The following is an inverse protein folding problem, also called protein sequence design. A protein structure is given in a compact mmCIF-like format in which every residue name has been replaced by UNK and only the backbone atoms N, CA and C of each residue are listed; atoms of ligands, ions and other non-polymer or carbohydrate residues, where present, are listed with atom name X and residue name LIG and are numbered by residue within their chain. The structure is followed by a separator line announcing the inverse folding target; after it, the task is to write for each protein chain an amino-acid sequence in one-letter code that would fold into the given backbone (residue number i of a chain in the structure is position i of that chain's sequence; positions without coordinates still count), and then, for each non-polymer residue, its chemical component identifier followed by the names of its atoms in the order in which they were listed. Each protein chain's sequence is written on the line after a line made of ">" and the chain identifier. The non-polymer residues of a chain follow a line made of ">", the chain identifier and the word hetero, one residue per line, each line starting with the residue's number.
data_IF_547226118548
#
_entry.id   IF_547226118548
#
_cell.length_a   1.000
_cell.length_b   1.000
_cell.length_c   1.000
_cell.angle_alpha   90.00
_cell.angle_beta   90.00
_cell.angle_gamma   90.00
#
_symmetry.space_group_name_H-M   'P 1'
#
loop_
_entity.id
_entity.type
_entity.pdbx_description
1 polymer ?
#
# COMPACT_ATOMS: atom_id res chain seq x y z
N UNK A 1 46.00 -13.29 33.27
CA UNK A 1 45.02 -12.10 32.51
C UNK A 1 44.89 -12.99 31.26
N UNK A 2 44.17 -13.57 31.04
CA UNK A 2 44.00 -14.77 30.03
C UNK A 2 43.73 -13.96 28.24
N UNK A 3 44.56 -13.70 27.43
CA UNK A 3 44.76 -12.50 26.47
C UNK A 3 43.65 -13.30 25.49
N UNK A 4 43.12 -14.26 25.90
CA UNK A 4 41.94 -15.22 24.93
C UNK A 4 40.89 -14.25 25.07
N UNK A 5 40.52 -14.08 26.10
CA UNK A 5 38.61 -13.11 26.63
C UNK A 5 39.17 -11.83 25.99
N UNK A 6 39.88 -10.89 25.39
CA UNK A 6 39.96 -10.09 24.93
C UNK A 6 39.56 -9.87 23.70
N UNK A 7 40.24 -11.28 22.42
CA UNK A 7 39.98 -11.21 20.92
C UNK A 7 38.24 -11.80 21.29
N UNK A 8 37.83 -12.59 22.01
CA UNK A 8 36.27 -13.07 21.77
C UNK A 8 35.50 -11.63 21.99
N UNK A 9 35.93 -10.72 23.06
CA UNK A 9 34.71 -9.65 23.33
C UNK A 9 34.91 -8.35 21.64
N UNK A 10 35.70 -8.57 21.10
CA UNK A 10 36.15 -7.35 20.04
C UNK A 10 35.17 -8.23 18.68
N UNK A 11 35.04 -9.80 18.85
CA UNK A 11 34.04 -9.90 17.43
C UNK A 11 32.69 -9.80 17.92
N UNK A 12 31.90 -9.24 18.91
CA UNK A 12 30.92 -9.17 18.80
C UNK A 12 30.07 -7.38 18.78
N UNK A 13 31.27 -6.76 17.87
CA UNK A 13 31.29 -5.20 17.88
C UNK A 13 31.41 -5.20 16.58
N UNK A 14 30.78 -5.85 15.64
CA UNK A 14 31.36 -5.71 14.14
C UNK A 14 29.49 -5.73 12.91
N UNK A 15 28.41 -6.12 13.98
CA UNK A 15 27.51 -5.91 13.81
C UNK A 15 26.75 -4.95 13.25
N UNK A 16 27.24 -4.09 13.63
CA UNK A 16 26.45 -2.07 12.79
C UNK A 16 26.39 -2.11 11.50
N UNK A 17 24.99 -2.70 11.41
CA UNK A 17 23.80 -2.02 10.60
C UNK A 17 24.28 -1.68 9.09
N UNK A 18 24.08 -2.67 8.46
CA UNK A 18 24.07 -2.10 6.55
C UNK A 18 22.82 -1.80 6.31
N UNK A 19 22.32 -0.23 6.91
CA UNK A 19 20.81 -0.08 6.65
C UNK A 19 21.12 0.49 5.37
N UNK A 20 20.90 0.01 4.13
CA UNK A 20 20.50 0.48 2.57
C UNK A 20 20.03 1.53 2.81
N UNK A 21 20.62 2.35 1.96
CA UNK A 21 19.84 3.70 1.80
C UNK A 21 18.21 3.59 1.28
N UNK A 22 17.16 3.58 1.87
CA UNK A 22 15.64 3.64 1.26
C UNK A 22 15.70 4.33 0.15
N UNK A 23 16.11 4.65 -1.10
CA UNK A 23 15.66 5.38 -1.95
C UNK A 23 14.31 5.53 -2.06
N UNK A 24 13.70 6.87 -1.10
CA UNK A 24 12.60 7.42 -1.25
C UNK A 24 12.52 8.22 -2.48
N UNK A 25 12.29 7.50 -3.41
CA UNK A 25 11.69 8.23 -5.33
C UNK A 25 10.66 9.38 -4.75
N UNK A 26 11.17 10.56 -4.22
CA UNK A 26 10.14 11.76 -4.15
C UNK A 26 9.75 12.35 -5.84
N UNK A 27 9.02 11.29 -6.34
CA UNK A 27 8.12 11.56 -7.46
C UNK A 27 7.48 12.63 -6.74
N UNK A 28 6.80 13.71 -6.65
CA UNK A 28 5.83 14.78 -6.72
C UNK A 28 4.54 13.33 -7.56
N UNK A 29 3.34 13.24 -6.57
CA UNK A 29 2.85 12.48 -6.99
C UNK A 29 2.01 13.01 -8.12
N UNK A 30 2.30 12.91 -9.65
CA UNK A 30 1.54 13.49 -10.72
C UNK A 30 0.19 13.68 -10.73
N UNK A 31 -0.94 14.66 -10.09
CA UNK A 31 -1.89 14.42 -9.80
C UNK A 31 -2.66 14.61 -11.83
N UNK A 32 -3.15 13.13 -12.10
CA UNK A 32 -3.67 12.95 -12.99
C UNK A 32 -5.17 13.44 -12.90
N UNK A 33 -4.97 14.93 -12.78
CA UNK A 33 -6.65 15.60 -12.99
C UNK A 33 -7.98 15.53 -13.85
N UNK A 34 -6.96 14.84 -14.77
CA UNK A 34 -8.10 14.40 -16.37
C UNK A 34 -8.57 13.01 -16.66
N UNK A 35 -9.36 12.21 -16.26
CA UNK A 35 -10.05 10.96 -16.67
C UNK A 35 -8.85 10.51 -17.65
N UNK A 36 -8.40 9.28 -17.58
CA UNK A 36 -7.66 8.95 -18.71
C UNK A 36 -8.87 8.17 -19.96
N UNK A 37 -9.72 7.87 -19.52
CA UNK A 37 -10.78 7.49 -20.53
C UNK A 37 -12.50 8.08 -20.09
N UNK A 38 -13.50 7.42 -20.75
CA UNK A 38 -14.85 7.49 -20.53
C UNK A 38 -15.12 6.93 -19.65
N UNK A 39 -14.24 5.63 -19.45
CA UNK A 39 -14.71 4.43 -18.16
C UNK A 39 -13.64 4.56 -17.26
N UNK A 40 -13.07 5.53 -16.79
CA UNK A 40 -12.76 6.08 -15.58
C UNK A 40 -13.29 6.24 -14.45
N UNK A 41 -13.67 6.07 -13.34
CA UNK A 41 -14.18 6.47 -12.47
C UNK A 41 -12.98 6.96 -11.27
N UNK A 42 -12.87 8.28 -10.68
CA UNK A 42 -11.92 8.82 -10.12
C UNK A 42 -12.38 8.46 -8.23
N UNK A 43 -11.58 7.49 -7.76
CA UNK A 43 -11.50 7.12 -6.29
C UNK A 43 -10.69 8.26 -5.31
N UNK A 44 -11.83 8.44 -4.70
CA UNK A 44 -11.21 9.84 -3.93
C UNK A 44 -10.07 8.91 -3.01
N UNK A 45 -8.90 10.17 -2.59
CA UNK A 45 -7.90 8.97 -1.58
C UNK A 45 -8.69 9.21 0.23
N UNK A 46 -8.65 8.07 0.66
CA UNK A 46 -8.78 7.54 2.11
C UNK A 46 -7.64 7.35 2.77
N UNK A 47 -8.11 7.15 4.28
CA UNK A 47 -7.14 6.62 5.08
C UNK A 47 -7.62 5.31 5.18
N UNK A 48 -6.97 4.68 5.90
CA UNK A 48 -7.10 2.94 5.82
C UNK A 48 -5.99 2.70 6.94
N UNK A 49 -6.19 2.04 8.13
CA UNK A 49 -6.05 1.18 8.87
C UNK A 49 -5.29 -0.22 8.31
N UNK A 50 -3.77 -0.35 8.67
CA UNK A 50 -3.25 -1.09 7.89
C UNK A 50 -2.32 -1.72 9.51
N UNK A 51 -3.19 -2.72 10.09
CA UNK A 51 -2.46 -3.01 11.59
C UNK A 51 -2.90 -2.05 12.53
N UNK A 52 -1.50 -1.81 13.37
CA UNK A 52 -1.26 -0.51 14.35
C UNK A 52 -1.25 1.33 13.36
N UNK A 53 -1.13 1.16 12.37
CA UNK A 53 -0.71 2.53 11.71
C UNK A 53 -1.96 2.77 10.73
N UNK A 54 -1.87 3.95 10.45
CA UNK A 54 -3.19 4.76 9.70
C UNK A 54 -1.84 5.11 8.39
N UNK A 55 -2.57 4.56 6.94
CA UNK A 55 -2.39 4.45 5.75
C UNK A 55 -2.77 5.40 4.95
N UNK A 56 -2.77 6.39 4.22
CA UNK A 56 -3.16 7.70 3.40
C UNK A 56 -3.00 6.91 2.38
N UNK A 57 -4.11 6.36 1.52
CA UNK A 57 -4.18 5.73 0.12
C UNK A 57 -4.70 7.29 -1.23
N UNK A 58 -3.61 7.64 -2.17
CA UNK A 58 -4.23 8.95 -2.81
C UNK A 58 -5.18 8.49 -3.64
N UNK A 59 -5.85 9.88 -3.99
CA UNK A 59 -7.25 9.17 -4.78
C UNK A 59 -6.23 8.64 -6.58
N UNK A 60 -7.05 7.81 -7.48
CA UNK A 60 -6.91 7.48 -8.18
C UNK A 60 -7.52 7.03 -8.72
N UNK A 61 -7.71 6.85 -10.02
CA UNK A 61 -8.44 6.27 -11.27
C UNK A 61 -8.54 5.12 -11.41
N UNK A 62 -10.08 4.28 -11.38
CA UNK A 62 -9.96 3.14 -11.64
C UNK A 62 -10.89 2.73 -12.86
N UNK A 63 -10.51 1.99 -13.61
CA UNK A 63 -11.66 1.01 -14.68
C UNK A 63 -12.90 0.39 -14.28
N UNK A 64 -13.81 1.35 -14.44
CA UNK A 64 -14.88 0.65 -14.50
C UNK A 64 -15.41 -0.57 -15.32
N UNK A 65 -15.26 -1.56 -14.75
CA UNK A 65 -15.69 -3.42 -15.32
C UNK A 65 -16.88 -3.44 -16.25
N UNK A 66 -16.25 -3.58 -17.55
CA UNK A 66 -17.75 -3.89 -18.55
C UNK A 66 -18.59 -4.59 -17.64
N UNK A 67 -20.12 -4.24 -17.95
CA UNK A 67 -21.22 -5.00 -17.95
C UNK A 67 -20.64 -6.47 -18.07
N UNK A 68 -21.02 -7.82 -17.45
CA UNK A 68 -20.71 -9.03 -17.71
C UNK A 68 -22.40 -9.57 -18.49
N UNK A 69 -23.10 -9.26 -18.22
CA UNK A 69 -24.83 -9.17 -18.48
C UNK A 69 -25.31 -8.02 -18.55
N UNK A 70 -26.16 -7.89 -19.70
CA UNK A 70 -27.47 -7.08 -19.82
C UNK A 70 -27.97 -6.84 -18.12
N UNK A 71 -28.02 -5.58 -17.34
CA UNK A 71 -28.59 -5.05 -16.04
C UNK A 71 -27.43 -5.55 -14.70
N UNK A 72 -26.60 -6.08 -15.26
CA UNK A 72 -25.80 -6.52 -13.83
C UNK A 72 -24.26 -5.51 -13.75
N UNK A 73 -24.61 -4.53 -12.82
CA UNK A 73 -23.47 -3.38 -12.45
C UNK A 73 -22.56 -3.84 -11.79
N UNK A 74 -21.41 -3.04 -12.16
CA UNK A 74 -20.55 -2.99 -10.63
C UNK A 74 -20.38 -1.77 -10.01
N UNK A 75 -20.63 -1.76 -8.47
CA UNK A 75 -20.27 -1.05 -7.54
C UNK A 75 -19.26 -1.33 -7.26
N UNK A 76 -18.25 0.13 -6.52
CA UNK A 76 -17.08 0.44 -5.79
C UNK A 76 -17.56 -0.06 -4.34
N UNK A 77 -16.74 -0.45 -3.95
CA UNK A 77 -16.99 -0.90 -2.49
C UNK A 77 -15.42 -0.44 -1.83
N UNK A 78 -15.50 0.80 -1.05
CA UNK A 78 -14.41 1.27 -0.02
C UNK A 78 -13.76 0.10 0.40
N UNK A 79 -12.10 0.76 0.47
CA UNK A 79 -11.54 -0.35 1.52
C UNK A 79 -12.17 -0.66 2.95
N UNK A 80 -12.03 -1.72 3.14
CA UNK A 80 -12.76 -2.32 4.71
C UNK A 80 -12.20 -3.47 4.78
N UNK A 81 -12.50 -3.94 6.52
CA UNK A 81 -12.11 -5.34 7.12
C UNK A 81 -13.07 -6.34 6.59
N UNK A 82 -12.62 -7.31 6.34
CA UNK A 82 -13.11 -8.44 6.35
C UNK A 82 -13.16 -9.08 7.23
N UNK A 83 -14.29 -10.69 7.57
CA UNK A 83 -14.63 -10.95 8.94
C UNK A 83 -13.14 -11.56 10.09
N UNK A 84 -11.87 -11.45 9.03
CA UNK A 84 -11.24 -12.43 9.94
C UNK A 84 -10.00 -10.62 10.39
N UNK A 85 -10.87 -9.61 10.50
CA UNK A 85 -9.80 -8.59 10.63
C UNK A 85 -8.62 -7.96 9.52
N UNK A 86 -8.60 -8.56 8.49
CA UNK A 86 -7.52 -8.23 7.27
C UNK A 86 -8.29 -7.52 6.58
N UNK A 87 -7.51 -5.88 6.26
CA UNK A 87 -7.87 -5.19 5.66
C UNK A 87 -7.80 -5.55 3.92
N UNK A 88 -9.39 -5.30 3.32
CA UNK A 88 -9.38 -5.22 1.53
C UNK A 88 -9.24 -4.33 1.30
N UNK A 89 -8.89 -3.79 0.05
CA UNK A 89 -8.53 -3.06 -0.68
C UNK A 89 -9.56 -2.34 -1.20
N UNK A 90 -10.11 -1.34 -1.90
CA UNK A 90 -11.40 -1.05 -2.31
C UNK A 90 -10.96 -1.62 -4.00
N UNK A 91 -12.68 -2.19 -4.15
CA UNK A 91 -12.97 -3.18 -5.31
C UNK A 91 -14.36 -3.01 -5.72
N UNK A 92 -14.14 -3.36 -7.10
CA UNK A 92 -15.85 -3.38 -7.64
C UNK A 92 -16.45 -4.50 -7.27
N UNK A 93 -17.58 -4.37 -6.29
CA UNK A 93 -18.48 -5.67 -6.22
C UNK A 93 -19.55 -5.87 -7.60
N UNK A 94 -19.74 -7.15 -8.01
CA UNK A 94 -21.16 -7.19 -8.88
C UNK A 94 -22.04 -6.97 -8.26
N UNK A 95 -23.27 -6.32 -8.14
CA UNK A 95 -25.05 -6.05 -7.64
C UNK A 95 -25.88 -6.60 -8.80
#
# INVERSE_FOLDING_TARGET
>A
MNKFLIIILSLLFAGCAHAHPVNHINTKPVVISKAPSTINIWIKGSWAWHGHKRHWTPGHWVVRPAPVRPNVHSVWVPGHYGRHGRWIPGHYRRS
#
